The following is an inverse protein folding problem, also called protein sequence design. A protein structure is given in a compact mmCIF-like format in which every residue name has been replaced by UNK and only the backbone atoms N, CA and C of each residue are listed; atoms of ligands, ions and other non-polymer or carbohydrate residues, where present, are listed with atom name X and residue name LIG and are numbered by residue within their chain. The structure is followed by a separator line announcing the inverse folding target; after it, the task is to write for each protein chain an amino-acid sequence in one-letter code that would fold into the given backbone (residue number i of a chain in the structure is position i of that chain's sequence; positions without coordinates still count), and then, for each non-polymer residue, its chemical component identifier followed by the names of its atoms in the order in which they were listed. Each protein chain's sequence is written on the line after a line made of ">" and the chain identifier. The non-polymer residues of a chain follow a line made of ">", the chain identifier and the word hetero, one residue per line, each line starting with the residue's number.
data_IF_770099990084
#
_entry.id   IF_770099990084
#
_cell.length_a   1.000
_cell.length_b   1.000
_cell.length_c   1.000
_cell.angle_alpha   90.00
_cell.angle_beta   90.00
_cell.angle_gamma   90.00
#
_symmetry.space_group_name_H-M   'P 1'
#
loop_
_entity.id
_entity.type
_entity.pdbx_description
1 polymer ?
#
# COMPACT_ATOMS: atom_id res chain seq x y z
N UNK A 1 -49.21 40.81 -23.34
CA UNK A 1 -48.29 39.79 -23.55
C UNK A 1 -47.27 39.80 -22.17
N UNK A 2 -47.62 38.52 -21.13
CA UNK A 2 -46.47 37.67 -20.73
C UNK A 2 -47.17 37.01 -19.62
N UNK A 3 -46.03 35.82 -19.33
CA UNK A 3 -46.85 34.95 -18.64
C UNK A 3 -47.74 34.06 -18.35
N UNK A 4 -47.20 32.43 -19.48
CA UNK A 4 -47.84 31.30 -19.18
C UNK A 4 -46.72 30.42 -19.15
N UNK A 5 -45.82 30.80 -19.04
CA UNK A 5 -44.59 29.81 -19.39
C UNK A 5 -43.73 29.55 -17.89
N UNK A 6 -43.94 30.21 -16.74
CA UNK A 6 -43.09 29.67 -15.94
C UNK A 6 -43.62 28.83 -14.85
N UNK A 7 -45.32 27.89 -14.92
CA UNK A 7 -45.83 27.40 -13.84
C UNK A 7 -45.48 25.64 -13.83
N UNK A 8 -45.34 25.65 -15.18
CA UNK A 8 -45.02 23.70 -15.30
C UNK A 8 -43.79 23.40 -15.07
N UNK A 9 -42.88 23.94 -14.60
CA UNK A 9 -41.79 23.84 -14.22
C UNK A 9 -41.78 23.41 -13.09
N UNK A 10 -42.14 24.48 -11.97
CA UNK A 10 -41.81 24.13 -10.39
C UNK A 10 -42.93 23.10 -9.52
N UNK A 11 -44.05 22.75 -10.62
CA UNK A 11 -44.98 21.63 -10.59
C UNK A 11 -43.83 20.03 -10.51
N UNK A 12 -43.07 20.33 -11.92
CA UNK A 12 -42.41 18.85 -12.05
C UNK A 12 -40.98 18.51 -10.74
N UNK A 13 -41.16 19.60 -10.32
CA UNK A 13 -39.67 19.73 -9.15
C UNK A 13 -40.16 19.22 -7.89
N UNK A 14 -41.24 20.09 -7.54
CA UNK A 14 -42.33 19.59 -6.24
C UNK A 14 -42.74 18.16 -6.43
N UNK A 15 -43.45 17.78 -7.53
CA UNK A 15 -44.12 16.19 -7.40
C UNK A 15 -42.75 14.97 -7.65
N UNK A 16 -41.50 15.46 -7.49
CA UNK A 16 -40.09 14.66 -8.06
C UNK A 16 -39.30 14.38 -6.80
N UNK A 17 -39.66 15.11 -5.44
CA UNK A 17 -39.17 15.23 -4.49
C UNK A 17 -39.78 13.52 -3.74
N UNK A 18 -39.41 12.58 -4.05
CA UNK A 18 -39.38 11.15 -3.68
C UNK A 18 -39.96 10.22 -4.67
N UNK A 19 -39.48 10.34 -6.19
CA UNK A 19 -40.07 9.63 -7.06
C UNK A 19 -38.73 8.84 -7.06
N UNK A 20 -38.38 7.47 -6.81
CA UNK A 20 -37.79 6.59 -7.79
C UNK A 20 -37.32 7.07 -9.43
N UNK A 21 -36.43 7.37 -9.58
CA UNK A 21 -36.18 7.68 -11.21
C UNK A 21 -35.10 6.30 -11.49
N UNK A 22 -34.51 5.51 -10.78
CA UNK A 22 -33.76 4.81 -10.98
C UNK A 22 -34.29 3.57 -11.70
N UNK A 23 -35.74 3.13 -11.27
CA UNK A 23 -36.63 2.33 -12.15
C UNK A 23 -36.57 2.70 -13.58
N UNK A 24 -36.34 3.97 -14.30
CA UNK A 24 -36.42 4.18 -15.39
C UNK A 24 -35.22 4.35 -16.42
N UNK A 25 -33.90 3.74 -15.36
CA UNK A 25 -32.82 3.53 -16.07
C UNK A 25 -32.43 1.95 -16.31
N UNK A 26 -31.82 1.36 -16.98
CA UNK A 26 -31.06 0.32 -17.81
C UNK A 26 -30.07 -0.06 -16.87
N UNK A 27 -30.57 -1.57 -16.85
CA UNK A 27 -29.66 -2.17 -15.52
C UNK A 27 -28.19 -1.64 -15.66
N UNK A 28 -27.50 -2.22 -17.28
CA UNK A 28 -26.37 -1.72 -17.48
C UNK A 28 -26.14 -0.27 -17.29
N UNK A 29 -26.48 0.48 -17.28
CA UNK A 29 -26.44 1.97 -16.60
C UNK A 29 -26.32 2.11 -14.93
N UNK A 30 -27.13 1.32 -14.68
CA UNK A 30 -27.11 1.16 -13.05
C UNK A 30 -25.59 0.25 -12.82
N UNK A 31 -25.47 -0.33 -13.16
CA UNK A 31 -24.01 -1.33 -12.92
C UNK A 31 -22.70 -0.34 -13.33
N UNK A 32 -22.84 0.36 -13.84
CA UNK A 32 -21.47 1.58 -14.66
C UNK A 32 -21.87 2.26 -13.35
N UNK A 33 -23.06 2.62 -12.96
CA UNK A 33 -22.91 3.59 -11.92
C UNK A 33 -22.07 2.74 -10.40
N UNK A 34 -22.80 2.00 -9.89
CA UNK A 34 -21.81 0.89 -8.94
C UNK A 34 -20.37 0.40 -9.35
N UNK A 35 -20.10 0.61 -10.43
CA UNK A 35 -18.74 0.28 -10.61
C UNK A 35 -17.65 1.63 -10.56
N UNK A 36 -18.42 2.81 -10.71
CA UNK A 36 -18.06 4.11 -10.34
C UNK A 36 -17.97 4.04 -8.45
N UNK A 37 -18.77 3.51 -7.99
CA UNK A 37 -18.88 3.84 -6.59
C UNK A 37 -17.42 3.00 -5.96
N UNK A 38 -17.31 1.99 -6.71
CA UNK A 38 -16.38 0.66 -6.18
C UNK A 38 -16.40 0.44 -4.60
N UNK A 39 -16.47 1.26 -3.49
CA UNK A 39 -16.95 1.13 -1.96
C UNK A 39 -17.49 -0.13 -1.51
N UNK A 40 -16.92 -1.19 -1.53
CA UNK A 40 -17.44 -2.09 -1.00
C UNK A 40 -18.82 -2.50 0.08
N UNK A 41 -18.69 -1.41 1.14
CA UNK A 41 -19.58 -1.00 2.21
C UNK A 41 -20.96 0.05 1.59
N UNK A 42 -20.31 0.86 0.87
CA UNK A 42 -21.32 1.60 -0.08
C UNK A 42 -22.58 0.52 -0.49
N UNK A 43 -21.44 -0.01 -1.62
CA UNK A 43 -22.28 -1.11 -2.56
C UNK A 43 -23.19 -2.41 -1.57
N UNK A 44 -22.67 -2.59 -0.70
CA UNK A 44 -23.49 -3.09 0.00
C UNK A 44 -24.58 -2.84 1.04
N UNK A 45 -24.81 -1.31 0.81
CA UNK A 45 -25.45 -0.49 1.64
C UNK A 45 -26.92 -0.33 0.22
N UNK A 46 -26.32 0.27 -0.78
CA UNK A 46 -26.91 0.04 -2.52
C UNK A 46 -28.13 -1.70 -2.34
N UNK A 47 -27.17 -2.31 -1.81
CA UNK A 47 -27.82 -3.92 -2.09
C UNK A 47 -29.22 -4.06 -1.17
N UNK A 48 -29.38 -3.29 0.06
CA UNK A 48 -30.61 -3.16 0.96
C UNK A 48 -31.77 -1.87 0.87
N UNK A 49 -31.16 -1.34 -0.74
CA UNK A 49 -32.09 -0.48 -0.97
C UNK A 49 -34.15 -1.02 -1.98
N UNK A 50 -33.35 -2.12 -2.71
CA UNK A 50 -34.18 -2.78 -3.47
C UNK A 50 -33.86 -4.35 -4.09
N UNK A 51 -34.76 -5.06 -4.46
CA UNK A 51 -34.92 -6.20 -5.29
C UNK A 51 -33.70 -6.33 -6.19
N UNK A 52 -33.89 -5.40 -7.02
CA UNK A 52 -32.99 -5.29 -8.47
C UNK A 52 -31.58 -4.50 -7.85
N UNK A 53 -31.31 -3.34 -7.04
CA UNK A 53 -29.97 -3.33 -6.61
C UNK A 53 -29.46 -4.56 -6.11
N UNK A 54 -30.27 -5.04 -5.09
CA UNK A 54 -29.60 -6.64 -4.25
C UNK A 54 -29.03 -7.87 -5.47
N UNK A 55 -29.81 -7.29 -6.83
CA UNK A 55 -29.27 -8.08 -7.85
C UNK A 55 -28.17 -8.29 -8.72
N UNK A 56 -28.22 -6.80 -8.72
CA UNK A 56 -27.13 -6.12 -9.53
C UNK A 56 -25.46 -6.00 -8.82
N UNK A 57 -25.72 -5.87 -7.00
CA UNK A 57 -24.42 -5.33 -7.07
C UNK A 57 -23.49 -6.40 -6.54
N UNK A 58 -24.04 -8.29 -6.73
CA UNK A 58 -23.00 -8.79 -6.69
C UNK A 58 -22.03 -9.03 -8.54
N UNK A 59 -22.81 -8.43 -9.58
CA UNK A 59 -22.58 -8.21 -10.62
C UNK A 59 -21.00 -7.46 -10.51
N UNK A 60 -21.19 -6.71 -10.24
CA UNK A 60 -19.74 -5.24 -10.07
C UNK A 60 -18.63 -6.00 -10.18
N UNK A 61 -17.60 -5.33 -11.56
CA UNK A 61 -16.76 -5.20 -11.63
C UNK A 61 -15.22 -5.25 -10.46
N UNK A 62 -15.60 -3.71 -10.31
CA UNK A 62 -15.00 -3.03 -9.28
C UNK A 62 -15.18 -3.32 -7.89
N UNK A 63 -14.38 -3.40 -6.78
CA UNK A 63 -14.61 -3.47 -5.27
C UNK A 63 -13.18 -2.60 -5.10
N UNK A 64 -13.80 -1.86 -4.14
CA UNK A 64 -12.96 -1.47 -3.40
C UNK A 64 -13.02 -1.40 -1.67
N UNK A 65 -12.20 -1.85 -0.86
CA UNK A 65 -12.26 -2.25 0.37
C UNK A 65 -11.22 -1.43 1.62
N UNK A 66 -11.72 -1.01 2.43
CA UNK A 66 -11.15 0.01 3.10
C UNK A 66 -11.41 -0.59 4.51
N UNK A 67 -10.64 -1.37 5.27
CA UNK A 67 -10.00 -1.61 6.41
C UNK A 67 -10.05 -1.21 7.47
N UNK A 68 -11.05 -0.75 7.92
CA UNK A 68 -11.05 0.43 9.42
C UNK A 68 -10.69 -0.53 10.46
N UNK A 69 -9.45 -0.20 11.08
CA UNK A 69 -8.88 -0.23 12.92
C UNK A 69 -9.13 -1.54 13.12
N UNK A 70 -8.10 -2.13 13.64
CA UNK A 70 -7.98 -3.24 14.39
C UNK A 70 -8.21 -2.97 16.00
N UNK A 71 -8.84 -3.16 16.46
CA UNK A 71 -9.36 -2.95 18.18
C UNK A 71 -7.93 -3.26 18.73
N UNK A 72 -7.21 -3.21 19.56
CA UNK A 72 -6.31 -3.46 20.32
C UNK A 72 -6.79 -4.17 21.58
N UNK A 73 -7.10 -5.68 21.07
CA UNK A 73 -7.77 -6.72 22.67
C UNK A 73 -6.84 -6.54 23.92
N UNK A 74 -6.32 -5.54 24.12
CA UNK A 74 -5.82 -5.16 25.45
C UNK A 74 -6.72 -4.25 26.77
N UNK A 75 -7.87 -5.08 27.43
CA UNK A 75 -8.75 -4.28 27.84
C UNK A 75 -9.54 -5.25 29.41
N UNK A 76 -8.99 -6.36 29.65
CA UNK A 76 -9.45 -7.28 30.86
C UNK A 76 -8.18 -7.63 31.47
N UNK A 77 -7.40 -7.24 32.42
CA UNK A 77 -7.37 -7.57 33.39
C UNK A 77 -6.75 -6.27 34.49
N UNK A 78 -7.72 -6.23 35.42
CA UNK A 78 -7.69 -5.17 37.00
C UNK A 78 -7.22 -6.02 37.71
N UNK A 79 -6.04 -6.20 37.97
CA UNK A 79 -5.48 -6.59 39.00
C UNK A 79 -3.88 -5.74 39.93
N UNK A 80 -4.32 -5.44 41.07
CA UNK A 80 -3.27 -4.23 41.82
C UNK A 80 -2.15 -4.57 42.22
N UNK A 81 -0.89 -3.74 42.46
CA UNK A 81 0.60 -4.47 42.23
C UNK A 81 1.25 -3.09 43.02
N UNK A 82 1.69 -2.78 44.24
CA UNK A 82 2.68 -1.63 44.28
C UNK A 82 3.78 -1.48 43.84
N UNK A 83 4.66 -0.72 43.53
CA UNK A 83 5.49 0.09 44.05
C UNK A 83 7.14 -0.90 44.32
N UNK A 84 8.24 0.14 43.78
CA UNK A 84 9.69 -0.57 44.69
C UNK A 84 10.33 -1.11 43.48
N UNK A 85 11.50 -0.02 42.92
CA UNK A 85 12.59 -0.19 43.37
C UNK A 85 13.74 0.48 41.87
N UNK A 86 13.83 2.09 42.74
CA UNK A 86 14.76 2.94 41.87
C UNK A 86 16.01 2.37 41.95
N UNK A 87 16.59 2.81 40.93
CA UNK A 87 18.23 3.65 41.41
C UNK A 87 18.67 4.37 39.74
N UNK A 88 18.98 5.44 40.01
CA UNK A 88 19.41 6.56 39.20
C UNK A 88 20.53 6.21 38.82
N UNK A 89 21.37 6.41 37.63
CA UNK A 89 22.70 7.01 37.10
C UNK A 89 22.97 6.98 35.39
N UNK A 90 22.85 8.30 34.83
CA UNK A 90 23.48 8.04 33.23
C UNK A 90 22.80 8.42 32.13
N UNK A 91 22.96 8.68 31.10
CA UNK A 91 21.67 8.46 29.91
C UNK A 91 22.70 8.10 28.69
N UNK A 92 21.99 6.92 28.51
CA UNK A 92 22.32 6.18 27.32
C UNK A 92 21.02 5.96 25.89
N UNK A 93 21.13 6.48 24.66
CA UNK A 93 21.00 6.75 23.85
C UNK A 93 21.09 5.05 22.75
N UNK A 94 20.34 4.26 23.22
CA UNK A 94 20.73 2.83 22.45
C UNK A 94 18.86 2.09 22.62
N UNK A 95 17.74 2.59 23.22
CA UNK A 95 16.55 1.84 23.00
C UNK A 95 15.70 2.64 21.60
N UNK A 96 15.65 3.15 21.16
CA UNK A 96 14.80 3.50 20.13
C UNK A 96 14.70 2.74 18.91
N UNK A 97 15.69 1.88 18.29
CA UNK A 97 15.62 0.90 16.98
C UNK A 97 15.37 -0.06 17.40
N UNK A 98 15.23 -0.45 18.55
CA UNK A 98 14.71 -1.62 19.01
C UNK A 98 13.09 -1.78 19.20
N UNK A 99 12.74 -0.77 19.39
CA UNK A 99 11.43 -0.26 19.56
C UNK A 99 11.14 -0.27 18.62
N UNK A 100 11.38 0.35 17.36
CA UNK A 100 11.38 0.59 15.84
C UNK A 100 10.86 -0.80 15.43
N UNK A 101 12.14 -0.92 15.25
CA UNK A 101 11.47 -3.01 14.79
C UNK A 101 10.70 -3.55 15.47
N UNK A 102 10.54 -3.59 16.76
CA UNK A 102 9.25 -4.34 17.04
C UNK A 102 7.80 -3.73 17.04
N UNK A 103 8.05 -2.00 16.64
CA UNK A 103 6.59 -1.45 16.35
C UNK A 103 6.46 -2.28 15.10
N UNK A 104 7.15 -1.62 14.24
CA UNK A 104 6.91 -2.26 12.75
C UNK A 104 6.42 -3.67 12.25
N UNK A 105 7.56 -4.44 13.10
CA UNK A 105 6.64 -5.91 13.10
C UNK A 105 5.61 -6.48 13.95
N UNK A 106 5.20 -5.82 14.94
CA UNK A 106 4.41 -5.79 15.74
C UNK A 106 3.17 -5.06 14.92
N UNK A 107 3.38 -4.17 14.39
CA UNK A 107 2.48 -3.08 13.65
C UNK A 107 1.87 -4.28 12.04
N UNK A 108 2.67 -4.78 11.46
CA UNK A 108 2.30 -5.78 10.33
C UNK A 108 2.24 -7.26 10.86
N UNK A 109 2.21 -7.56 12.26
CA UNK A 109 2.08 -9.31 12.50
C UNK A 109 0.46 -9.22 13.47
N UNK A 110 0.24 -7.87 14.03
CA UNK A 110 -0.76 -7.76 15.29
C UNK A 110 -2.08 -7.10 14.92
N UNK A 111 -2.21 -6.97 13.41
CA UNK A 111 -3.34 -6.31 12.71
C UNK A 111 -4.22 -7.80 12.39
N UNK A 112 -3.53 -9.08 12.40
CA UNK A 112 -4.52 -9.78 11.86
C UNK A 112 -4.39 -10.99 12.75
N UNK A 113 -4.18 -11.29 13.76
CA UNK A 113 -4.25 -12.14 15.27
C UNK A 113 -6.01 -12.11 14.93
N UNK A 114 -6.81 -11.96 14.64
CA UNK A 114 -7.94 -12.00 14.83
C UNK A 114 -8.78 -12.54 13.44
N UNK A 115 -7.67 -13.12 12.08
CA UNK A 115 -8.16 -13.42 11.14
C UNK A 115 -8.23 -15.03 11.14
N UNK A 116 -8.17 -15.91 11.98
CA UNK A 116 -7.76 -17.29 12.03
C UNK A 116 -9.36 -17.56 13.03
N UNK A 117 -10.32 -16.72 12.84
CA UNK A 117 -11.54 -17.18 13.69
C UNK A 117 -12.21 -18.49 12.63
N UNK A 118 -11.91 -19.81 13.24
CA UNK A 118 -12.12 -21.33 12.84
C UNK A 118 -13.44 -20.68 13.71
N UNK A 119 -14.70 -21.63 12.80
CA UNK A 119 -16.19 -21.53 13.01
C UNK A 119 -16.03 -22.38 14.00
N UNK A 120 -16.49 -22.67 15.27
CA UNK A 120 -17.56 -23.83 16.27
C UNK A 120 -18.17 -23.67 17.08
N UNK A 121 -19.48 -24.09 16.04
CA UNK A 121 -20.97 -23.94 17.35
C UNK A 121 -21.10 -23.82 18.65
N UNK A 122 -22.35 -22.78 19.26
CA UNK A 122 -22.09 -23.22 20.28
C UNK A 122 -22.87 -22.06 21.62
N UNK A 123 -24.38 -22.00 21.40
CA UNK A 123 -25.04 -21.60 22.50
C UNK A 123 -24.37 -20.17 23.30
N UNK A 124 -26.13 -19.72 23.51
CA UNK A 124 -26.37 -18.43 24.09
C UNK A 124 -25.74 -17.05 24.72
N UNK A 125 -26.29 -16.09 23.98
CA UNK A 125 -27.05 -14.63 25.18
C UNK A 125 -26.23 -13.89 25.99
N UNK A 126 -25.91 -12.86 24.90
CA UNK A 126 -25.50 -11.53 25.69
C UNK A 126 -25.51 -10.19 24.74
N UNK A 127 -26.97 -9.50 25.29
CA UNK A 127 -26.74 -8.17 24.24
C UNK A 127 -25.60 -7.05 24.15
N UNK A 128 -24.85 -7.24 23.40
CA UNK A 128 -23.88 -6.55 23.05
C UNK A 128 -23.64 -6.27 21.52
N UNK A 129 -23.80 -4.78 21.18
CA UNK A 129 -23.18 -4.69 19.50
C UNK A 129 -21.96 -4.56 19.52
N UNK A 130 -21.25 -5.96 19.21
CA UNK A 130 -20.20 -6.09 19.12
C UNK A 130 -20.12 -5.69 17.49
N UNK A 131 -19.28 -4.86 17.38
CA UNK A 131 -18.95 -4.33 15.60
C UNK A 131 -18.45 -5.84 14.62
N UNK A 132 -19.29 -6.39 14.32
CA UNK A 132 -18.75 -7.50 13.62
C UNK A 132 -17.71 -7.64 12.70
N UNK A 133 -16.43 -7.48 13.27
CA UNK A 133 -15.11 -7.35 12.35
C UNK A 133 -14.98 -8.56 11.61
N UNK A 134 -16.07 -8.29 10.11
CA UNK A 134 -16.30 -9.19 9.03
C UNK A 134 -14.40 -9.61 8.43
N UNK A 135 -13.84 -10.92 8.13
CA UNK A 135 -12.85 -11.08 7.65
C UNK A 135 -12.77 -10.20 6.09
N UNK A 136 -11.89 -9.91 5.08
CA UNK A 136 -11.54 -9.29 4.22
C UNK A 136 -12.72 -10.18 3.12
N UNK A 137 -12.19 -11.47 3.14
CA UNK A 137 -13.06 -12.47 2.36
C UNK A 137 -14.83 -12.62 2.79
N UNK A 138 -14.84 -12.20 4.07
CA UNK A 138 -16.72 -12.22 4.46
C UNK A 138 -17.30 -11.25 3.96
N UNK A 139 -16.76 -10.50 3.58
CA UNK A 139 -17.26 -9.03 3.01
C UNK A 139 -17.21 -8.94 1.84
N UNK A 140 -16.54 -9.68 0.83
CA UNK A 140 -16.32 -9.53 -0.55
C UNK A 140 -17.11 -11.11 -1.20
N UNK A 141 -17.49 -12.49 -0.39
CA UNK A 141 -18.34 -13.19 -0.30
C UNK A 141 -19.18 -12.74 -1.43
N UNK A 142 -20.07 -11.67 -1.45
CA UNK A 142 -21.46 -11.55 -2.03
C UNK A 142 -21.08 -10.92 -3.14
N UNK A 143 -20.17 -10.61 -3.61
CA UNK A 143 -19.56 -9.98 -5.00
C UNK A 143 -18.92 -11.34 -5.98
N UNK A 144 -19.83 -11.95 -6.81
CA UNK A 144 -19.39 -12.83 -7.58
C UNK A 144 -18.67 -12.60 -8.72
N UNK A 145 -18.79 -11.43 -9.30
CA UNK A 145 -18.18 -11.10 -10.49
C UNK A 145 -17.03 -9.69 -10.60
N UNK A 146 -16.30 -9.74 -9.47
CA UNK A 146 -15.15 -8.69 -9.44
C UNK A 146 -14.38 -9.13 -10.19
N UNK A 147 -13.76 -8.52 -10.73
CA UNK A 147 -12.17 -8.17 -11.57
C UNK A 147 -11.21 -7.47 -11.07
N UNK A 148 -11.77 -6.27 -10.81
CA UNK A 148 -10.35 -5.40 -9.74
C UNK A 148 -11.15 -5.26 -8.70
N UNK A 149 -9.97 -5.80 -7.59
CA UNK A 149 -9.78 -5.69 -6.15
C UNK A 149 -8.81 -4.80 -5.76
N UNK A 150 -8.99 -3.23 -5.25
CA UNK A 150 -8.81 -2.55 -4.27
C UNK A 150 -8.82 -2.48 -2.95
N UNK A 151 -7.74 -2.99 -2.36
CA UNK A 151 -8.10 -3.16 -0.60
C UNK A 151 -6.62 -1.46 0.17
N UNK A 152 -7.17 -1.26 0.96
CA UNK A 152 -6.66 -0.05 1.94
C UNK A 152 -6.34 -0.69 2.97
N UNK A 153 -5.65 -1.09 3.55
CA UNK A 153 -5.55 -1.64 5.18
C UNK A 153 -4.75 -0.25 6.14
N UNK A 154 -5.37 -0.47 7.11
CA UNK A 154 -5.16 0.74 7.93
C UNK A 154 -4.14 0.71 8.52
N UNK A 155 -3.96 2.36 8.89
CA UNK A 155 -2.68 2.90 8.97
C UNK A 155 -1.93 2.22 10.47
N UNK A 156 -0.87 1.10 10.05
CA UNK A 156 0.62 0.88 11.24
C UNK A 156 0.56 2.09 11.70
N UNK A 157 0.97 2.16 13.22
CA UNK A 157 0.77 3.45 14.06
C UNK A 157 2.42 3.51 14.16
N UNK A 158 3.19 3.09 12.90
CA UNK A 158 4.32 3.48 12.81
C UNK A 158 4.63 4.34 12.08
N UNK A 159 4.35 5.53 11.82
CA UNK A 159 4.48 6.98 11.03
C UNK A 159 6.31 6.77 10.57
N UNK A 160 7.05 6.73 9.65
CA UNK A 160 8.15 7.41 9.09
C UNK A 160 8.46 8.31 10.23
N UNK A 161 9.47 8.85 10.67
CA UNK A 161 9.89 10.04 11.41
C UNK A 161 10.04 11.01 10.44
N UNK A 162 9.35 12.55 11.02
CA UNK A 162 9.06 13.65 10.28
C UNK A 162 10.05 13.80 8.98
N UNK A 163 9.76 14.05 8.29
CA UNK A 163 10.73 14.60 6.68
C UNK A 163 11.32 13.24 6.12
N UNK A 164 11.14 11.92 6.61
CA UNK A 164 11.64 10.69 6.11
C UNK A 164 10.50 10.44 4.66
N UNK A 165 10.72 9.95 3.70
CA UNK A 165 10.24 9.13 2.72
C UNK A 165 10.62 7.89 2.68
N UNK A 166 9.64 6.97 2.48
CA UNK A 166 9.46 5.37 1.94
C UNK A 166 8.58 5.21 1.21
N UNK A 167 8.78 4.94 0.13
CA UNK A 167 7.81 4.68 -0.78
C UNK A 167 8.20 3.02 -1.29
N UNK A 168 7.40 2.01 -1.22
CA UNK A 168 7.11 0.80 -1.86
C UNK A 168 5.95 -0.12 -3.04
N UNK A 169 6.89 -0.46 -3.83
CA UNK A 169 5.32 -1.51 -4.91
C UNK A 169 6.11 -2.87 -5.06
N UNK A 170 5.86 -3.58 -4.70
CA UNK A 170 5.87 -4.77 -4.92
C UNK A 170 4.54 -5.82 -5.83
N UNK A 171 4.95 -6.65 -6.90
CA UNK A 171 4.47 -7.54 -7.43
C UNK A 171 4.81 -9.16 -7.07
N UNK A 172 3.89 -9.41 -7.01
CA UNK A 172 4.01 -10.78 -6.53
C UNK A 172 3.01 -11.89 -7.97
N UNK A 173 3.43 -13.29 -8.27
CA UNK A 173 2.73 -14.30 -8.83
C UNK A 173 2.29 -15.21 -7.16
N UNK A 174 2.91 -16.68 -7.92
CA UNK A 174 2.96 -17.53 -6.73
C UNK A 174 4.02 -16.92 -5.04
N UNK A 175 5.14 -16.37 -5.77
CA UNK A 175 6.48 -15.83 -5.14
C UNK A 175 6.50 -14.00 -5.19
N UNK A 176 7.63 -13.79 -4.62
CA UNK A 176 7.79 -12.37 -5.16
C UNK A 176 8.30 -12.02 -6.94
N UNK A 177 7.88 -11.41 -7.46
CA UNK A 177 8.25 -11.46 -8.94
C UNK A 177 9.11 -10.28 -9.03
N UNK A 178 8.55 -8.99 -8.03
CA UNK A 178 9.68 -7.72 -8.28
C UNK A 178 9.49 -6.70 -7.16
N UNK A 179 10.17 -5.96 -6.43
CA UNK A 179 9.77 -5.07 -5.53
C UNK A 179 10.83 -3.73 -5.68
N UNK A 180 9.70 -2.56 -6.19
CA UNK A 180 10.77 -1.44 -6.07
C UNK A 180 10.63 -0.63 -4.71
N UNK A 181 11.51 0.29 -3.81
CA UNK A 181 11.83 0.65 -3.08
C UNK A 181 12.50 1.87 -3.28
N UNK A 182 12.02 3.33 -2.84
CA UNK A 182 12.05 4.65 -2.87
C UNK A 182 12.16 5.40 -1.64
N UNK A 183 13.58 5.74 -1.45
CA UNK A 183 13.78 6.18 0.16
C UNK A 183 14.08 7.52 0.49
N UNK A 184 14.03 8.28 1.29
CA UNK A 184 14.99 9.58 1.38
C UNK A 184 14.85 10.05 2.76
N UNK A 185 16.18 9.96 3.28
CA UNK A 185 16.08 10.41 4.70
C UNK A 185 15.86 11.74 5.47
N UNK A 186 15.60 12.93 4.51
CA UNK A 186 15.10 14.43 4.70
C UNK A 186 14.39 14.44 3.51
N UNK A 187 12.82 15.28 3.74
CA UNK A 187 12.54 15.77 2.41
C UNK A 187 12.09 17.12 2.96
N UNK A 188 12.51 17.86 1.92
CA UNK A 188 12.51 19.63 1.97
C UNK A 188 11.42 19.65 1.12
N UNK A 189 10.54 20.41 0.92
CA UNK A 189 9.72 20.88 0.20
C UNK A 189 9.78 22.30 -0.02
N UNK A 190 9.79 22.87 -1.37
CA UNK A 190 9.74 24.38 -1.55
C UNK A 190 8.14 24.53 -0.96
N UNK A 191 8.62 25.51 0.02
CA UNK A 191 7.16 26.56 0.56
C UNK A 191 6.52 27.42 0.01
N UNK A 192 5.46 26.77 -0.60
CA UNK A 192 4.64 27.88 -1.62
C UNK A 192 4.39 29.10 -1.12
N UNK A 193 4.28 30.56 -2.05
CA UNK A 193 4.39 31.60 -2.06
C UNK A 193 5.35 32.54 -1.87
N UNK A 194 5.95 33.11 -3.25
CA UNK A 194 5.37 34.39 -3.49
C UNK A 194 6.43 34.29 -4.93
N UNK A 195 5.81 35.48 -5.82
CA UNK A 195 6.78 36.35 -6.52
C UNK A 195 7.74 37.20 -5.81
N UNK A 196 9.11 36.58 -6.07
CA UNK A 196 10.32 37.63 -5.86
C UNK A 196 11.00 37.42 -7.04
N UNK A 197 10.80 38.11 -8.23
CA UNK A 197 11.74 38.28 -9.39
C UNK A 197 13.31 38.67 -8.47
N UNK A 198 14.11 37.70 -8.76
CA UNK A 198 15.32 38.20 -8.65
C UNK A 198 16.71 37.07 -9.79
N UNK A 199 17.54 37.78 -10.30
CA UNK A 199 18.19 37.56 -12.07
C UNK A 199 18.37 36.14 -11.62
N UNK A 200 18.62 35.62 -13.14
CA UNK A 200 19.28 34.58 -13.42
C UNK A 200 20.83 35.23 -13.78
N UNK A 201 21.93 34.74 -13.25
CA UNK A 201 23.10 35.07 -13.13
C UNK A 201 23.93 34.13 -12.32
N UNK A 202 25.23 33.78 -12.92
CA UNK A 202 26.06 32.46 -12.48
C UNK A 202 25.91 31.05 -12.09
N UNK A 203 25.26 30.46 -13.09
CA UNK A 203 26.06 28.87 -13.32
C UNK A 203 27.98 28.92 -12.48
N UNK A 204 27.68 28.58 -10.50
CA UNK A 204 28.97 27.96 -10.16
C UNK A 204 28.90 26.68 -10.39
N UNK A 205 29.53 26.23 -11.83
CA UNK A 205 30.23 24.88 -11.16
C UNK A 205 31.13 25.05 -10.26
N UNK A 206 30.87 24.69 -9.00
CA UNK A 206 31.60 24.22 -7.53
C UNK A 206 30.78 23.19 -7.03
N UNK A 207 31.10 21.49 -6.48
CA UNK A 207 31.87 20.86 -6.80
C UNK A 207 31.78 19.92 -7.37
N UNK A 208 31.97 19.31 -9.23
CA UNK A 208 32.18 18.33 -9.73
C UNK A 208 33.67 17.41 -9.63
N UNK A 209 34.81 17.47 -8.46
CA UNK A 209 35.99 17.05 -8.25
C UNK A 209 35.82 16.13 -6.99
N UNK A 210 35.33 15.12 -6.79
CA UNK A 210 35.10 14.38 -5.97
C UNK A 210 35.07 13.08 -6.42
N UNK A 211 36.33 12.37 -6.74
CA UNK A 211 36.81 10.99 -6.19
C UNK A 211 35.71 9.94 -7.04
N UNK A 212 36.14 9.97 -8.17
CA UNK A 212 35.05 8.69 -9.08
C UNK A 212 36.42 7.44 -8.51
N UNK A 213 36.43 6.95 -7.51
CA UNK A 213 36.60 5.53 -6.87
C UNK A 213 35.68 4.08 -7.08
N UNK A 214 34.82 4.52 -7.95
CA UNK A 214 34.21 2.94 -8.12
C UNK A 214 33.13 2.70 -7.01
N UNK A 215 33.10 3.35 -5.94
CA UNK A 215 33.09 2.98 -4.31
C UNK A 215 31.29 3.98 -4.45
N UNK A 216 30.65 3.50 -3.15
CA UNK A 216 29.14 4.27 -2.76
C UNK A 216 29.66 5.75 -2.12
N UNK A 217 29.14 7.01 -2.29
CA UNK A 217 29.23 8.11 -1.79
C UNK A 217 29.62 7.47 0.15
N UNK A 218 30.57 8.36 0.53
CA UNK A 218 30.75 8.28 2.12
C UNK A 218 29.31 8.36 2.88
N UNK A 219 28.14 9.70 2.42
CA UNK A 219 26.95 9.71 3.02
C UNK A 219 25.99 8.67 2.84
N UNK A 220 26.31 7.70 2.14
CA UNK A 220 25.47 6.35 2.20
C UNK A 220 25.32 5.64 3.55
N UNK A 221 26.98 5.50 4.14
CA UNK A 221 27.43 4.65 5.51
C UNK A 221 27.48 5.61 6.72
N UNK A 222 27.48 6.82 6.37
CA UNK A 222 27.88 7.44 7.53
C UNK A 222 26.35 7.75 8.42
N UNK A 223 26.12 8.00 9.64
CA UNK A 223 25.05 8.17 10.61
C UNK A 223 23.91 7.56 10.71
N UNK A 224 24.65 6.20 10.41
CA UNK A 224 23.41 5.18 10.20
C UNK A 224 22.72 4.74 8.91
N UNK A 225 23.18 5.28 7.88
CA UNK A 225 22.84 5.81 6.55
C UNK A 225 22.13 3.75 6.24
N UNK A 226 23.38 3.26 6.06
CA UNK A 226 23.29 1.95 5.44
C UNK A 226 22.68 0.90 6.07
N UNK A 227 22.35 1.49 7.33
CA UNK A 227 21.62 0.49 8.95
C UNK A 227 20.38 0.62 8.59
N UNK A 228 19.62 1.93 8.11
CA UNK A 228 18.08 2.37 7.86
C UNK A 228 18.06 1.99 6.39
N UNK A 229 18.71 2.05 5.27
CA UNK A 229 18.28 1.25 3.90
C UNK A 229 18.10 -0.37 4.32
N UNK A 230 18.60 -0.94 5.13
CA UNK A 230 18.84 -2.51 5.59
C UNK A 230 17.18 -2.45 6.12
N UNK A 231 17.12 -1.87 6.96
CA UNK A 231 15.81 -2.03 8.06
C UNK A 231 14.81 -1.50 6.87
N UNK A 232 14.41 -0.39 5.84
CA UNK A 232 13.28 -0.12 5.22
C UNK A 232 13.04 -1.71 3.89
N UNK A 233 14.29 -1.51 3.77
CA UNK A 233 14.13 -3.16 2.44
C UNK A 233 13.79 -4.00 3.17
N UNK A 234 14.24 -4.71 4.00
CA UNK A 234 13.68 -5.75 4.77
C UNK A 234 12.03 -5.26 5.20
N UNK A 235 11.67 -4.64 6.06
CA UNK A 235 10.48 -4.01 6.62
C UNK A 235 9.35 -4.30 5.25
N UNK A 236 9.86 -3.40 4.28
CA UNK A 236 9.06 -3.38 2.81
C UNK A 236 8.77 -4.55 2.47
N UNK A 237 9.76 -5.73 2.18
CA UNK A 237 9.60 -7.18 1.74
C UNK A 237 8.78 -8.25 2.57
N UNK A 238 8.67 -7.86 4.07
CA UNK A 238 8.10 -8.46 4.57
C UNK A 238 6.49 -7.75 4.85
N UNK A 239 6.13 -6.43 4.56
CA UNK A 239 5.38 -5.97 4.58
C UNK A 239 4.34 -6.44 3.54
N UNK A 240 5.30 -6.32 2.46
CA UNK A 240 4.76 -7.46 0.81
C UNK A 240 4.53 -8.63 1.21
N UNK A 241 4.81 -9.43 1.52
CA UNK A 241 4.89 -11.02 1.98
C UNK A 241 3.79 -10.88 3.08
N UNK A 242 3.57 -10.16 4.11
CA UNK A 242 2.12 -10.52 4.72
C UNK A 242 1.00 -10.00 3.59
N UNK A 243 1.09 -8.87 3.25
CA UNK A 243 -0.37 -8.74 2.29
C UNK A 243 -0.61 -9.41 1.48
N UNK A 244 0.88 -10.60 0.66
CA UNK A 244 0.32 -11.60 -0.20
C UNK A 244 0.06 -12.66 0.06
N UNK A 245 0.59 -13.26 1.37
CA UNK A 245 -0.06 -14.06 2.24
C UNK A 245 -1.99 -13.98 2.42
N UNK A 246 -2.40 -12.75 2.93
CA UNK A 246 -3.88 -11.88 3.03
C UNK A 246 -4.96 -12.96 1.53
N UNK A 247 -3.70 -12.50 0.79
CA UNK A 247 -4.56 -12.92 -0.33
C UNK A 247 -4.99 -13.72 -1.06
N UNK A 248 -4.47 -15.45 -0.32
CA UNK A 248 -5.05 -16.39 -0.32
C UNK A 248 -6.03 -17.07 -0.43
N UNK A 249 -7.24 -16.57 0.64
CA UNK A 249 -8.42 -16.82 0.79
C UNK A 249 -9.20 -16.64 -0.16
N UNK A 250 -9.02 -15.00 -0.37
CA UNK A 250 -9.57 -14.08 -1.40
C UNK A 250 -9.43 -14.41 -2.44
N UNK A 251 -8.33 -14.55 -2.96
CA UNK A 251 -8.27 -15.20 -4.85
C UNK A 251 -8.33 -16.81 -5.03
N UNK A 252 -9.19 -17.38 -4.18
CA UNK A 252 -9.45 -18.60 -3.75
C UNK A 252 -11.17 -18.54 -3.80
N UNK A 253 -11.74 -17.38 -3.16
CA UNK A 253 -13.22 -17.04 -3.39
C UNK A 253 -13.63 -16.59 -4.72
N UNK A 254 -12.59 -15.51 -5.07
CA UNK A 254 -12.98 -14.88 -6.41
C UNK A 254 -12.16 -15.02 -7.52
N UNK A 255 -12.56 -16.56 -8.30
CA UNK A 255 -11.37 -17.00 -9.65
C UNK A 255 -12.01 -15.79 -10.45
N UNK A 256 -12.87 -15.17 -10.58
CA UNK A 256 -12.76 -13.98 -11.72
C UNK A 256 -11.94 -12.79 -11.14
N UNK A 257 -11.32 -12.71 -10.48
CA UNK A 257 -9.95 -11.53 -10.17
C UNK A 257 -9.13 -11.75 -11.61
N UNK A 258 -8.69 -10.48 -12.32
CA UNK A 258 -7.93 -9.91 -13.06
C UNK A 258 -7.09 -9.35 -12.27
N UNK A 259 -7.05 -8.35 -11.49
CA UNK A 259 -5.88 -7.38 -10.82
C UNK A 259 -6.49 -7.33 -9.58
N UNK A 260 -5.35 -7.48 -8.78
CA UNK A 260 -5.69 -7.15 -7.21
C UNK A 260 -4.69 -5.83 -6.79
N UNK A 261 -5.39 -4.96 -6.10
CA UNK A 261 -3.95 -4.17 -5.80
C UNK A 261 -3.83 -3.94 -3.72
N UNK A 262 -3.19 -4.06 -2.88
CA UNK A 262 -3.36 -3.41 -1.68
C UNK A 262 -2.59 -2.79 -1.19
N UNK A 263 -3.01 -1.63 -0.65
CA UNK A 263 -2.24 -0.23 -0.39
C UNK A 263 -2.28 -0.33 1.17
N UNK A 264 -1.41 0.46 2.01
CA UNK A 264 -1.89 1.49 2.88
C UNK A 264 -2.43 2.38 3.15
N UNK A 265 -2.94 2.73 4.02
CA UNK A 265 -3.94 4.19 3.63
C UNK A 265 -3.23 5.11 3.05
N UNK A 266 -1.81 5.36 3.24
CA UNK A 266 -0.73 6.77 3.16
C UNK A 266 -0.06 6.36 1.90
N UNK A 267 -0.55 5.12 1.16
CA UNK A 267 0.35 4.97 -0.36
C UNK A 267 1.67 4.69 -0.03
N UNK A 268 2.22 4.35 1.43
CA UNK A 268 3.33 4.25 1.17
C UNK A 268 3.59 2.57 0.66
N UNK A 269 3.16 1.97 0.72
CA UNK A 269 3.14 0.15 0.13
C UNK A 269 2.07 -0.30 -0.04
N UNK A 270 2.32 -0.43 -1.69
CA UNK A 270 1.12 -1.42 -2.10
C UNK A 270 2.01 -2.34 -2.97
N UNK A 271 1.14 -3.60 -2.61
CA UNK A 271 1.28 -5.30 -3.74
C UNK A 271 0.64 -5.07 -4.46
N UNK A 272 0.58 -5.85 -5.67
CA UNK A 272 -0.27 -5.58 -6.93
C UNK A 272 -0.31 -7.24 -7.46
N UNK A 273 -0.84 -7.64 -7.89
CA UNK A 273 -1.24 -8.83 -8.58
C UNK A 273 -1.79 -8.39 -10.37
N UNK A 274 -1.42 -8.78 -11.36
CA UNK A 274 -2.39 -8.41 -12.54
C UNK A 274 -2.88 -9.97 -13.06
N UNK A 275 -3.38 -10.71 -14.21
CA UNK A 275 -3.91 -10.91 -14.57
C UNK A 275 -3.45 -13.08 -14.58
N UNK A 276 -1.95 -12.72 -15.44
CA UNK A 276 -1.01 -13.44 -15.00
C UNK A 276 -0.25 -14.10 -13.95
N UNK A 277 -0.38 -12.95 -13.34
CA UNK A 277 0.51 -13.25 -11.82
C UNK A 277 -0.71 -14.24 -10.81
N UNK A 278 -2.13 -13.61 -10.66
CA UNK A 278 -3.16 -14.29 -10.55
C UNK A 278 -3.86 -16.16 -11.06
N UNK A 279 -2.99 -16.07 -11.95
CA UNK A 279 -3.51 -16.99 -13.09
C UNK A 279 -2.27 -18.15 -12.19
N UNK A 280 -1.04 -17.93 -12.04
CA UNK A 280 0.01 -18.34 -11.37
C UNK A 280 -0.27 -18.92 -9.77
N UNK A 281 -0.64 -17.83 -8.97
CA UNK A 281 -1.11 -17.59 -7.67
C UNK A 281 -2.26 -19.20 -7.85
N UNK A 282 -3.06 -19.35 -8.51
CA UNK A 282 -4.22 -20.48 -8.40
C UNK A 282 -3.28 -21.92 -8.85
N UNK A 283 -2.55 -21.45 -9.83
CA UNK A 283 -2.14 -22.91 -10.48
C UNK A 283 -1.23 -23.56 -9.09
N UNK A 284 -0.17 -22.76 -8.72
CA UNK A 284 0.72 -22.89 -7.86
C UNK A 284 0.45 -21.97 -6.37
N UNK A 285 -0.60 -22.54 -5.79
CA UNK A 285 -0.46 -21.99 -3.92
C UNK A 285 0.40 -21.35 -3.83
N UNK A 286 0.62 -20.60 -2.36
CA UNK A 286 1.53 -21.27 -1.41
C UNK A 286 2.03 -22.03 -0.98
N UNK A 287 2.87 -23.14 -0.97
CA UNK A 287 2.88 -24.05 -0.36
C UNK A 287 2.90 -23.79 1.24
N UNK A 288 2.51 -25.30 1.67
CA UNK A 288 2.22 -25.47 3.19
C UNK A 288 2.62 -24.99 3.99
N UNK A 289 4.09 -24.09 4.18
CA UNK A 289 4.92 -24.05 5.58
C UNK A 289 4.45 -22.31 5.80
N UNK A 290 3.75 -22.04 6.74
CA UNK A 290 3.33 -21.08 7.13
C UNK A 290 3.85 -20.68 8.28
N UNK A 291 5.26 -20.45 8.29
CA UNK A 291 5.76 -20.25 9.58
C UNK A 291 5.70 -18.74 9.71
N UNK A 292 5.27 -18.21 10.58
CA UNK A 292 4.61 -16.69 10.50
C UNK A 292 3.66 -16.79 9.48
N UNK A 293 2.34 -15.66 10.00
CA UNK A 293 1.54 -15.21 8.73
C UNK A 293 1.99 -14.48 7.79
N UNK A 294 3.25 -14.61 6.81
CA UNK A 294 3.68 -14.27 5.84
C UNK A 294 4.41 -15.20 4.90
N UNK A 295 4.32 -14.63 3.80
CA UNK A 295 5.13 -15.24 2.20
C UNK A 295 6.03 -15.72 3.12
N UNK A 296 6.78 -16.70 2.26
CA UNK A 296 8.63 -16.84 2.22
C UNK A 296 9.16 -15.78 0.91
N UNK A 297 10.40 -15.12 1.07
CA UNK A 297 10.35 -14.20 0.74
C UNK A 297 12.24 -14.76 -0.32
N UNK A 298 12.06 -15.06 -1.94
CA UNK A 298 12.99 -16.05 -2.50
C UNK A 298 14.14 -15.05 -2.13
N UNK A 299 15.52 -16.06 -2.47
CA UNK A 299 16.63 -15.16 -2.52
C UNK A 299 16.35 -14.18 -4.13
N UNK A 300 17.25 -12.69 -3.78
CA UNK A 300 16.96 -11.59 -4.74
C UNK A 300 18.03 -11.30 -5.17
N UNK A 301 18.25 -10.81 -6.24
CA UNK A 301 19.50 -9.93 -6.59
C UNK A 301 18.63 -8.17 -6.89
N UNK A 302 19.35 -7.18 -5.90
CA UNK A 302 18.96 -5.64 -5.75
C UNK A 302 19.81 -5.16 -7.03
N UNK A 303 19.43 -4.22 -7.19
CA UNK A 303 20.11 -3.15 -7.91
C UNK A 303 19.64 -1.70 -7.44
N UNK A 304 20.76 -1.23 -6.55
CA UNK A 304 20.30 0.17 -5.47
C UNK A 304 21.12 1.16 -6.67
N UNK A 305 20.63 2.46 -6.18
CA UNK A 305 20.72 3.47 -6.84
C UNK A 305 21.02 4.90 -5.97
N UNK A 306 21.88 5.64 -5.61
CA UNK A 306 22.08 6.49 -4.45
C UNK A 306 22.23 8.00 -4.94
N UNK A 307 21.84 8.95 -4.13
CA UNK A 307 22.24 10.44 -4.90
C UNK A 307 22.14 11.08 -2.80
N UNK A 308 23.24 11.65 -2.97
CA UNK A 308 23.11 12.23 -1.32
C UNK A 308 22.09 13.45 -1.50
N UNK A 309 22.37 14.17 -2.59
CA UNK A 309 21.03 14.71 -2.46
C UNK A 309 20.28 14.62 -3.72
N UNK A 310 18.78 14.80 -3.57
CA UNK A 310 18.18 14.53 -5.12
C UNK A 310 17.03 16.03 -5.02
N UNK A 311 17.36 16.69 -6.41
CA UNK A 311 16.77 18.12 -6.42
C UNK A 311 15.45 17.45 -7.56
N UNK A 312 13.94 17.59 -7.24
CA UNK A 312 13.28 17.92 -8.14
C UNK A 312 13.07 19.00 -8.37
N UNK A 313 12.21 18.74 -9.88
CA UNK A 313 11.78 20.10 -11.13
C UNK A 313 10.59 20.85 -10.12
N UNK A 314 10.15 20.19 -9.34
CA UNK A 314 8.93 20.91 -8.32
C UNK A 314 9.30 21.91 -7.18
N UNK A 315 10.96 21.71 -7.25
CA UNK A 315 11.65 22.38 -5.95
C UNK A 315 11.78 21.64 -4.88
N UNK A 316 11.51 20.49 -4.65
CA UNK A 316 11.67 19.51 -3.53
C UNK A 316 13.05 18.64 -3.07
N UNK A 317 13.43 19.03 -2.49
CA UNK A 317 14.75 18.12 -2.40
C UNK A 317 14.88 17.17 -1.54
N UNK A 318 15.42 15.92 -2.34
CA UNK A 318 15.15 14.84 -1.12
C UNK A 318 16.76 14.19 -0.66
N UNK A 319 16.95 14.51 0.71
CA UNK A 319 18.31 13.80 0.95
C UNK A 319 18.50 12.62 1.27
N UNK A 320 20.00 11.59 0.82
CA UNK A 320 20.02 10.28 1.13
C UNK A 320 19.06 9.34 0.11
N UNK A 321 18.38 10.18 -1.19
CA UNK A 321 17.90 9.44 -1.56
C UNK A 321 18.38 8.20 -2.54
N UNK A 322 17.70 7.31 -2.56
CA UNK A 322 18.21 5.69 -2.93
C UNK A 322 16.64 4.91 -3.39
N UNK A 323 17.03 4.80 -4.15
CA UNK A 323 15.82 3.49 -5.27
C UNK A 323 16.70 2.24 -5.03
N UNK A 324 15.97 0.98 -4.79
CA UNK A 324 16.09 -0.26 -4.69
C UNK A 324 15.32 -0.95 -5.46
N UNK A 325 15.89 -1.84 -6.41
CA UNK A 325 14.90 -2.65 -7.65
C UNK A 325 15.45 -4.36 -7.58
N UNK A 326 14.80 -4.87 -6.63
CA UNK A 326 14.77 -6.02 -6.10
C UNK A 326 13.94 -7.19 -7.60
N UNK A 327 14.93 -8.33 -7.66
CA UNK A 327 13.99 -9.47 -8.39
C UNK A 327 14.80 -10.47 -7.91
N UNK A 328 14.08 -11.88 -7.75
CA UNK A 328 14.13 -12.98 -7.11
C UNK A 328 15.35 -13.69 -8.48
N UNK A 329 16.10 -14.38 -7.79
CA UNK A 329 17.55 -15.22 -8.26
C UNK A 329 16.79 -16.44 -9.06
N UNK A 330 17.01 -16.56 -10.07
CA UNK A 330 16.99 -17.73 -11.01
C UNK A 330 15.46 -17.72 -11.56
N UNK A 331 14.89 -16.83 -12.03
CA UNK A 331 13.74 -16.37 -13.27
C UNK A 331 14.29 -15.97 -14.55
N UNK A 332 14.65 -17.00 -15.41
CA UNK A 332 15.19 -16.94 -16.45
C UNK A 332 13.78 -17.51 -17.52
N UNK A 333 12.98 -17.28 -16.87
CA UNK A 333 12.05 -18.00 -17.67
C UNK A 333 10.19 -17.67 -17.63
N UNK A 334 10.09 -16.61 -18.77
CA UNK A 334 8.73 -16.27 -19.56
C UNK A 334 8.62 -15.25 -18.67
N UNK A 335 8.48 -14.01 -19.22
CA UNK A 335 8.23 -13.35 -20.54
C UNK A 335 9.59 -12.41 -20.63
N UNK A 336 10.10 -12.07 -21.70
CA UNK A 336 11.31 -11.58 -22.51
C UNK A 336 11.03 -9.94 -22.35
N UNK A 337 11.74 -9.81 -20.52
CA UNK A 337 11.65 -8.30 -19.74
C UNK A 337 13.39 -8.00 -19.69
N UNK A 338 13.78 -7.68 -21.24
CA UNK A 338 15.07 -6.80 -21.42
C UNK A 338 15.27 -5.74 -20.50
N UNK A 339 16.47 -5.70 -20.02
CA UNK A 339 16.37 -4.24 -19.06
C UNK A 339 16.10 -2.94 -19.23
N UNK A 340 15.15 -3.08 -20.35
CA UNK A 340 13.90 -1.95 -21.20
C UNK A 340 12.72 -2.17 -20.35
N UNK A 341 11.87 -3.55 -20.44
CA UNK A 341 11.03 -3.74 -20.11
C UNK A 341 11.29 -3.47 -18.64
N UNK A 342 11.95 -4.13 -17.40
CA UNK A 342 12.21 -3.61 -16.60
C UNK A 342 12.38 -2.22 -15.91
N UNK A 343 13.12 -1.24 -16.96
CA UNK A 343 13.35 0.34 -16.68
C UNK A 343 12.11 1.01 -16.91
N UNK A 344 11.17 0.43 -17.40
CA UNK A 344 9.88 0.87 -18.28
C UNK A 344 8.71 0.47 -16.89
N UNK A 345 8.97 -0.42 -16.47
CA UNK A 345 8.15 -0.72 -15.34
C UNK A 345 8.65 0.40 -13.80
N UNK A 346 9.76 0.48 -13.98
CA UNK A 346 10.51 1.02 -12.88
C UNK A 346 9.88 2.51 -12.62
N UNK A 347 9.69 3.13 -14.26
CA UNK A 347 9.36 4.36 -14.67
C UNK A 347 8.08 4.91 -14.04
N UNK A 348 7.11 3.60 -14.57
CA UNK A 348 5.68 3.87 -14.21
C UNK A 348 5.48 3.44 -12.47
N UNK A 349 6.43 2.90 -12.00
CA UNK A 349 6.47 2.29 -10.37
C UNK A 349 5.46 3.25 -9.54
N UNK A 350 5.72 4.70 -9.91
CA UNK A 350 4.96 5.99 -8.64
C UNK A 350 4.66 6.85 -9.67
N UNK A 351 3.56 7.79 -8.96
CA UNK A 351 2.69 8.92 -9.97
C UNK A 351 3.72 10.17 -8.93
N UNK A 352 3.37 11.23 -9.53
CA UNK A 352 3.86 12.61 -9.15
C UNK A 352 5.06 12.43 -8.74
N UNK A 353 5.84 13.43 -7.93
CA UNK A 353 7.12 13.87 -7.83
C UNK A 353 8.09 12.99 -7.77
N UNK A 354 7.44 11.40 -7.54
CA UNK A 354 8.29 9.93 -6.95
C UNK A 354 8.23 9.72 -8.57
N UNK A 355 7.46 9.76 -9.49
CA UNK A 355 8.01 9.35 -11.00
C UNK A 355 9.28 9.92 -11.40
N UNK A 356 9.52 11.26 -11.17
CA UNK A 356 10.36 11.88 -11.38
C UNK A 356 11.57 11.64 -11.12
N UNK A 357 11.62 10.92 -9.70
CA UNK A 357 13.07 11.01 -8.28
C UNK A 357 13.13 9.30 -9.07
N UNK A 358 12.41 8.48 -9.89
CA UNK A 358 12.79 7.45 -10.27
C UNK A 358 13.41 7.07 -11.08
N UNK A 359 13.00 8.46 -12.47
CA UNK A 359 13.56 8.65 -13.47
C UNK A 359 15.25 8.93 -13.18
N UNK A 360 15.43 10.34 -12.32
CA UNK A 360 16.98 10.68 -12.44
C UNK A 360 17.69 9.62 -11.38
N UNK A 361 17.13 9.32 -10.43
CA UNK A 361 17.71 8.01 -9.77
C UNK A 361 18.25 6.75 -10.24
N UNK A 362 17.12 6.62 -11.61
CA UNK A 362 17.60 5.12 -12.84
C UNK A 362 19.01 5.75 -13.82
N UNK A 363 19.24 6.53 -13.35
CA UNK A 363 20.52 7.43 -14.65
C UNK A 363 21.65 7.25 -13.97
N UNK A 364 21.73 7.10 -12.69
CA UNK A 364 22.63 6.60 -11.63
C UNK A 364 23.07 5.54 -11.62
N UNK A 365 24.57 5.55 -11.25
CA UNK A 365 25.20 4.39 -11.28
C UNK A 365 24.79 2.90 -10.22
N UNK A 366 24.50 2.58 -10.73
CA UNK A 366 23.71 0.87 -10.23
C UNK A 366 25.06 0.56 -9.19
N UNK A 367 24.96 -0.12 -8.14
CA UNK A 367 25.36 -1.02 -7.40
C UNK A 367 24.74 -3.02 -7.26
N UNK A 368 25.18 -3.44 -7.35
CA UNK A 368 24.62 -4.70 -7.56
C UNK A 368 24.29 -5.54 -5.81
N UNK A 369 23.54 -5.77 -5.26
CA UNK A 369 23.80 -6.36 -3.94
C UNK A 369 22.85 -8.13 -4.48
N UNK A 370 23.07 -8.91 -3.27
CA UNK A 370 22.80 -10.10 -3.27
C UNK A 370 22.00 -10.30 -2.11
N UNK A 371 20.72 -10.83 -1.75
CA UNK A 371 19.98 -11.25 -0.36
C UNK A 371 19.75 -12.56 -0.39
N UNK A 372 20.06 -13.30 0.85
CA UNK A 372 19.08 -14.40 0.94
C UNK A 372 17.66 -14.52 1.01
N UNK A 373 16.81 -15.99 0.79
CA UNK A 373 15.82 -15.87 1.03
C UNK A 373 15.47 -16.01 2.60
N UNK A 374 14.35 -15.33 2.91
CA UNK A 374 13.72 -15.60 4.22
C UNK A 374 12.42 -15.35 4.43
#
# INVERSE_FOLDING_TARGET
>A
MQSRHRIFAEDLLLAAEGEDHFDRVPDSLVLIIFNKLADARSLGRCSAVSRRFNALVPLVDDACLRIDRVIPADGADGGAGADALGLAGAPRPRAVLSHLLKAMLQAVLKPFAHCDAKSGAGAHGGKHAQLQHHSPAQVLKNFSSIRNLRMELPVSDVGTDDGVILKWKAVFGSTLQSCVILGGTKVERAAGGTHASVPAAAAADSDATGDDSGSIPESFYTNGGLKLRVVWTISSLIAAATRHYLLREIVKEHPTLEQVALTDAHGQGTLSMGRDQLKEFRDKPLAAAAAANRTQVPACNMKLRYAPLLELSDGTRIHGATLVVIKPVGEAGGIGGGRKELDDFVADTFDGPFREAVGVLSKRRTYLLEMNGF
#
